data_IF_733043214817
#
_entry.id   IF_733043214817
#
_cell.length_a   1.000
_cell.length_b   1.000
_cell.length_c   1.000
_cell.angle_alpha   90.00
_cell.angle_beta   90.00
_cell.angle_gamma   90.00
#
_symmetry.space_group_name_H-M   'P 1'
#
loop_
_entity.id
_entity.type
_entity.pdbx_description
1 polymer ?
#
# COMPACT_ATOMS: atom_id res chain seq x y z
N UNK A 1 3.74 7.25 -13.41
CA UNK A 1 3.48 7.41 -12.33
C UNK A 1 3.46 9.21 -11.95
N UNK A 2 4.00 10.41 -13.01
CA UNK A 2 3.68 11.87 -12.71
C UNK A 2 2.19 12.47 -12.40
N UNK A 3 1.03 10.93 -13.26
CA UNK A 3 -0.20 11.34 -13.51
C UNK A 3 -1.20 11.12 -11.86
N UNK A 4 -0.65 9.43 -11.72
CA UNK A 4 -0.71 8.93 -10.49
C UNK A 4 -0.47 9.90 -9.40
N UNK A 5 0.46 10.72 -9.09
CA UNK A 5 1.11 11.07 -8.27
C UNK A 5 0.24 12.69 -7.93
N UNK A 6 0.00 12.98 -9.06
CA UNK A 6 -0.91 14.32 -9.16
C UNK A 6 -2.45 13.61 -8.29
N UNK A 7 -2.47 12.50 -8.84
CA UNK A 7 -4.25 12.53 -8.69
C UNK A 7 -3.94 11.97 -6.92
N UNK A 8 -3.11 11.31 -6.67
CA UNK A 8 -3.03 11.08 -4.66
C UNK A 8 -2.93 12.61 -4.27
N UNK A 9 -2.36 13.15 -4.52
CA UNK A 9 -1.98 14.69 -4.38
C UNK A 9 -3.37 15.52 -4.21
N UNK A 10 -4.51 15.55 -5.30
CA UNK A 10 -5.48 15.72 -5.09
C UNK A 10 -6.43 15.33 -4.18
N UNK A 11 -6.37 13.97 -3.88
CA UNK A 11 -7.25 13.23 -3.45
C UNK A 11 -6.77 13.83 -1.33
N UNK A 12 -5.52 13.47 -1.24
CA UNK A 12 -4.87 14.01 -0.12
C UNK A 12 -5.15 15.21 0.39
N UNK A 13 -5.62 16.44 -0.49
CA UNK A 13 -5.40 17.65 -0.28
C UNK A 13 -7.24 17.62 0.53
N UNK A 14 -8.01 16.92 -0.79
CA UNK A 14 -9.56 16.90 -0.18
C UNK A 14 -9.39 16.39 1.36
N UNK A 15 -9.12 15.20 1.37
CA UNK A 15 -8.70 14.39 2.92
C UNK A 15 -8.87 15.39 3.82
N UNK A 16 -7.86 16.73 3.71
CA UNK A 16 -7.00 17.76 4.70
C UNK A 16 -8.53 18.48 4.89
N UNK A 17 -9.02 18.51 3.61
CA UNK A 17 -10.46 20.03 3.90
C UNK A 17 -11.27 19.24 4.59
N UNK A 18 -11.53 17.90 4.23
CA UNK A 18 -12.49 17.21 4.77
C UNK A 18 -13.00 16.27 6.18
N UNK A 19 -11.31 16.50 7.21
CA UNK A 19 -10.71 15.74 8.34
C UNK A 19 -10.93 14.03 7.61
N UNK A 20 -10.70 13.74 6.47
CA UNK A 20 -11.14 12.35 6.34
C UNK A 20 -9.90 11.27 5.70
N UNK A 21 -8.94 10.53 6.62
CA UNK A 21 -7.87 9.82 5.70
C UNK A 21 -8.77 9.03 4.20
N UNK A 22 -7.65 9.09 3.72
CA UNK A 22 -7.62 8.23 2.23
C UNK A 22 -8.79 6.35 2.32
N UNK A 23 -8.14 5.72 3.83
CA UNK A 23 -8.60 4.83 3.69
C UNK A 23 -10.43 5.22 4.10
N UNK A 24 -11.01 6.58 4.75
CA UNK A 24 -12.36 6.39 5.34
C UNK A 24 -13.20 7.54 3.89
N UNK A 25 -12.37 7.49 2.98
CA UNK A 25 -13.45 7.85 1.23
C UNK A 25 -13.96 7.16 1.25
N UNK A 26 -15.28 7.21 0.21
CA UNK A 26 -15.75 6.36 -0.61
C UNK A 26 -15.27 6.25 -1.62
N UNK A 27 -15.41 4.94 -2.63
CA UNK A 27 -15.21 4.81 -3.94
C UNK A 27 -15.86 6.05 -4.87
N UNK A 28 -17.06 6.29 -4.32
CA UNK A 28 -17.04 7.56 -5.32
C UNK A 28 -16.52 8.60 -5.08
N UNK A 29 -16.43 9.07 -3.76
CA UNK A 29 -15.26 10.19 -3.42
C UNK A 29 -13.65 10.43 -4.05
N UNK A 30 -13.00 8.98 -3.93
CA UNK A 30 -12.02 8.99 -4.67
C UNK A 30 -11.73 8.88 -6.33
N UNK A 31 -13.17 8.16 -6.45
CA UNK A 31 -13.31 8.36 -8.30
C UNK A 31 -13.44 9.63 -8.80
N UNK A 32 -13.85 11.16 -8.24
CA UNK A 32 -13.81 12.41 -8.54
C UNK A 32 -12.49 12.42 -8.68
N UNK A 33 -11.43 11.65 -8.82
CA UNK A 33 -9.61 12.32 -9.06
C UNK A 33 -9.34 11.19 -10.05
N UNK A 34 -10.02 10.35 -10.53
CA UNK A 34 -9.50 8.95 -11.10
C UNK A 34 -10.50 8.32 -11.81
N UNK A 35 -10.89 7.98 -12.45
CA UNK A 35 -11.89 6.17 -12.99
C UNK A 35 -11.53 5.63 -13.15
N UNK A 36 -10.05 5.37 -13.09
CA UNK A 36 -9.19 4.37 -12.63
C UNK A 36 -8.48 3.59 -11.67
N UNK A 37 -9.79 4.30 -10.57
CA UNK A 37 -9.48 3.49 -8.89
C UNK A 37 -11.11 3.21 -9.32
N UNK A 38 -10.74 1.76 -8.26
CA UNK A 38 -11.22 0.61 -8.07
C UNK A 38 -12.09 0.35 -7.40
N UNK A 39 -12.83 -0.38 -7.00
CA UNK A 39 -12.90 -1.08 -5.01
C UNK A 39 -11.79 -1.74 -4.75
N UNK A 40 -10.75 -2.01 -5.52
CA UNK A 40 -9.50 -3.30 -5.05
C UNK A 40 -8.33 -2.29 -4.39
N UNK A 41 -8.65 -0.76 -4.55
CA UNK A 41 -8.14 0.33 -3.76
C UNK A 41 -7.92 -0.42 -2.03
N UNK A 42 -9.23 -0.74 -2.10
CA UNK A 42 -9.33 -0.44 0.10
C UNK A 42 -8.48 -2.02 0.30
N UNK A 43 -8.61 -2.65 -0.91
CA UNK A 43 -7.73 -3.89 -0.27
C UNK A 43 -6.30 -3.31 -0.08
N UNK A 44 -5.15 -2.21 -0.48
CA UNK A 44 -3.98 -1.87 -0.27
C UNK A 44 -4.06 -0.29 0.30
N UNK A 45 -5.03 0.33 0.96
CA UNK A 45 -5.59 1.16 1.95
C UNK A 45 -5.67 0.70 3.33
N UNK A 46 -4.75 0.20 3.43
CA UNK A 46 -4.87 -0.54 4.97
C UNK A 46 -3.50 -1.02 5.51
N UNK A 47 -3.40 -0.82 6.34
CA UNK A 47 -1.95 -1.35 7.26
C UNK A 47 -0.97 -2.87 6.83
N UNK A 48 -2.14 -4.00 6.84
CA UNK A 48 -1.80 -4.95 6.27
C UNK A 48 -1.59 -5.19 4.56
N UNK A 49 -2.64 -4.59 3.85
CA UNK A 49 -2.43 -4.43 2.53
C UNK A 49 -1.30 -3.27 1.93
N UNK A 50 -0.54 -2.54 2.61
CA UNK A 50 0.61 -1.80 2.16
C UNK A 50 1.92 -2.63 2.76
N UNK A 51 1.58 -3.23 3.88
CA UNK A 51 2.83 -4.04 4.14
C UNK A 51 2.66 -5.12 3.30
N UNK A 52 1.45 -6.20 2.82
CA UNK A 52 1.55 -7.16 1.93
C UNK A 52 2.33 -7.10 0.52
N UNK A 53 2.08 -5.87 0.05
CA UNK A 53 2.32 -5.44 -0.97
C UNK A 53 3.71 -4.86 -1.65
N UNK A 54 4.72 -4.94 -0.37
CA UNK A 54 5.96 -5.01 -0.76
C UNK A 54 6.22 -6.19 -0.73
N UNK A 55 6.09 -6.82 -1.75
CA UNK A 55 6.55 -8.35 -2.37
C UNK A 55 7.19 -8.76 -2.66
N UNK A 56 8.38 -8.02 -3.21
CA UNK A 56 9.72 -8.56 -3.70
C UNK A 56 10.85 -9.04 -2.89
N UNK A 57 11.46 -9.39 -3.19
CA UNK A 57 12.87 -10.15 -2.48
C UNK A 57 13.57 -9.02 -1.63
N UNK A 58 13.60 -8.97 -0.40
CA UNK A 58 13.92 -8.03 0.28
C UNK A 58 12.65 -6.84 0.98
N UNK A 59 11.53 -7.02 0.94
CA UNK A 59 10.57 -6.60 0.78
C UNK A 59 9.83 -6.80 2.30
N UNK A 60 8.89 -6.33 2.72
CA UNK A 60 8.50 -6.20 4.20
C UNK A 60 6.95 -7.00 4.18
N UNK A 61 6.55 -7.84 2.70
CA UNK A 61 5.44 -8.83 3.09
C UNK A 61 5.63 -9.95 3.82
N UNK A 62 4.87 -10.68 4.66
CA UNK A 62 4.91 -11.11 5.88
C UNK A 62 6.20 -12.68 5.14
N UNK A 63 5.78 -13.02 3.87
CA UNK A 63 6.28 -14.17 2.87
C UNK A 63 7.97 -13.92 2.80
N UNK A 64 8.14 -12.51 2.36
CA UNK A 64 9.77 -12.20 2.31
C UNK A 64 10.18 -11.94 3.75
N UNK A 65 9.98 -11.69 5.04
CA UNK A 65 10.24 -11.43 5.80
C UNK A 65 10.79 -13.09 6.66
N UNK A 66 9.92 -14.17 6.43
CA UNK A 66 9.75 -15.55 6.57
C UNK A 66 10.43 -16.02 5.64
N UNK A 67 10.69 -15.97 4.34
CA UNK A 67 11.73 -15.99 3.47
C UNK A 67 13.15 -15.38 4.09
N UNK A 68 13.26 -14.31 4.71
CA UNK A 68 14.43 -13.51 5.24
C UNK A 68 14.81 -14.42 6.20
N UNK A 69 13.79 -14.81 7.03
CA UNK A 69 14.24 -15.26 8.38
C UNK A 69 14.64 -16.71 7.95
N UNK A 70 14.27 -17.76 7.05
CA UNK A 70 14.94 -19.37 6.69
C UNK A 70 16.22 -19.09 6.00
N UNK A 71 16.47 -17.85 5.15
CA UNK A 71 17.56 -17.89 4.99
C UNK A 71 19.04 -17.55 5.86
N UNK A 72 18.55 -16.25 6.99
CA UNK A 72 19.55 -15.98 7.47
C UNK A 72 19.37 -17.62 8.78
N UNK A 73 18.79 -18.14 9.03
CA UNK A 73 18.93 -19.44 9.95
C UNK A 73 19.78 -20.14 9.30
N UNK A 74 19.26 -20.64 8.22
CA UNK A 74 20.33 -21.58 7.33
C UNK A 74 22.04 -21.26 7.06
N UNK A 75 22.31 -19.58 6.97
CA UNK A 75 23.25 -19.32 7.01
C UNK A 75 24.00 -19.20 8.67
N UNK A 76 23.50 -19.25 9.39
CA UNK A 76 23.88 -19.67 10.82
C UNK A 76 24.45 -21.31 11.25
N UNK A 77 23.46 -21.55 10.98
CA UNK A 77 23.77 -23.30 11.07
C UNK A 77 24.57 -24.08 10.01
N UNK A 78 25.55 -22.77 9.08
CA UNK A 78 26.81 -22.93 8.29
C UNK A 78 27.65 -22.96 9.25
N UNK A 79 27.53 -21.96 10.19
CA UNK A 79 28.73 -21.83 10.93
C UNK A 79 29.50 -22.38 11.91
#
# INVERSE_FOLDING_TARGET
>A
FRDAHEIVGKAVAYGIETGKDLSEMTLEELQQFSDQITADVFDVLTLEGSVAARDHIGGTAPKQVLAAAKRASKRLAKR
#
